data_IF_565381552461
#
_entry.id   IF_565381552461
#
_cell.length_a   1.000
_cell.length_b   1.000
_cell.length_c   1.000
_cell.angle_alpha   90.00
_cell.angle_beta   90.00
_cell.angle_gamma   90.00
#
_symmetry.space_group_name_H-M   'P 1'
#
loop_
_entity.id
_entity.type
_entity.pdbx_description
1 polymer ?
#
# COMPACT_ATOMS: atom_id res chain seq x y z
N UNK A 1 12.65 8.37 -16.71
CA UNK A 1 11.50 8.96 -16.99
C UNK A 1 10.58 9.01 -18.24
N UNK A 2 11.70 8.81 -19.09
CA UNK A 2 11.09 8.31 -20.90
C UNK A 2 11.10 7.12 -21.10
N UNK A 3 11.54 6.00 -20.22
CA UNK A 3 11.15 4.76 -20.43
C UNK A 3 10.20 4.25 -19.72
N UNK A 4 9.72 5.02 -18.73
CA UNK A 4 8.35 4.51 -17.96
C UNK A 4 7.36 4.27 -18.86
N UNK A 5 6.37 3.23 -18.94
CA UNK A 5 5.32 3.25 -19.56
C UNK A 5 4.00 3.51 -17.98
N UNK A 6 2.93 4.22 -18.77
CA UNK A 6 2.01 4.95 -18.05
C UNK A 6 1.91 3.96 -17.30
N UNK A 7 0.94 4.01 -16.51
CA UNK A 7 0.16 2.84 -15.60
C UNK A 7 -1.17 2.54 -16.37
N UNK A 8 -1.96 1.15 -17.01
CA UNK A 8 -2.76 1.54 -17.63
C UNK A 8 -4.20 0.65 -16.36
N UNK A 9 -4.62 1.67 -16.07
CA UNK A 9 -5.71 1.10 -15.20
C UNK A 9 -6.87 0.05 -15.91
N UNK A 10 -7.75 -0.46 -15.13
CA UNK A 10 -8.78 -1.68 -15.61
C UNK A 10 -9.90 -0.39 -16.31
N UNK A 11 -10.29 -1.00 -17.76
CA UNK A 11 -11.30 0.37 -18.33
C UNK A 11 -12.48 0.41 -17.86
N UNK A 12 -12.92 1.54 -17.41
CA UNK A 12 -14.26 2.10 -16.58
C UNK A 12 -15.25 1.52 -17.72
N UNK A 13 -16.53 0.99 -17.06
CA UNK A 13 -17.81 0.25 -17.23
C UNK A 13 -18.59 1.06 -18.03
N UNK A 14 -18.44 2.71 -18.44
CA UNK A 14 -19.32 3.39 -19.18
C UNK A 14 -18.13 3.83 -20.28
N UNK A 15 -17.08 3.80 -20.30
CA UNK A 15 -16.26 3.77 -21.31
C UNK A 15 -16.66 2.15 -22.24
N UNK A 16 -16.61 0.65 -21.59
CA UNK A 16 -16.78 -0.25 -22.39
C UNK A 16 -18.41 -0.39 -23.25
N UNK A 17 -19.32 0.16 -22.01
CA UNK A 17 -20.36 0.33 -22.59
C UNK A 17 -20.90 1.07 -24.21
N UNK A 18 -19.98 2.51 -23.81
CA UNK A 18 -20.33 2.78 -25.05
C UNK A 18 -19.39 2.27 -26.10
N UNK A 19 -18.60 1.77 -26.66
CA UNK A 19 -17.71 1.46 -26.97
C UNK A 19 -18.80 -0.66 -27.96
N UNK A 20 -19.13 -0.95 -26.79
CA UNK A 20 -19.64 -2.05 -27.15
C UNK A 20 -21.24 -2.23 -27.52
N UNK A 21 -21.88 -0.88 -27.23
CA UNK A 21 -23.32 -0.90 -27.48
C UNK A 21 -24.04 -1.46 -26.21
N UNK A 22 -23.35 -1.77 -25.01
CA UNK A 22 -23.97 -2.40 -23.99
C UNK A 22 -24.63 -1.29 -22.86
N UNK A 23 -25.74 -1.85 -22.12
CA UNK A 23 -25.91 -1.42 -21.03
C UNK A 23 -25.03 -1.43 -19.95
N UNK A 24 -24.76 -0.41 -18.82
CA UNK A 24 -23.57 -0.39 -18.01
C UNK A 24 -24.46 -1.39 -16.98
N UNK A 25 -25.67 -1.50 -16.46
CA UNK A 25 -26.31 -2.22 -15.82
C UNK A 25 -25.91 -3.80 -15.84
N UNK A 26 -25.29 -4.47 -17.40
CA UNK A 26 -25.22 -5.99 -17.31
C UNK A 26 -23.48 -5.95 -17.22
N UNK A 27 -22.74 -4.99 -17.40
CA UNK A 27 -21.71 -5.52 -17.26
C UNK A 27 -20.78 -5.56 -15.74
N UNK A 28 -20.60 -6.87 -16.03
CA UNK A 28 -19.51 -7.51 -14.74
C UNK A 28 -18.19 -6.55 -14.75
N UNK A 29 -17.73 -5.76 -13.98
CA UNK A 29 -16.41 -5.57 -13.80
C UNK A 29 -15.59 -6.28 -12.78
N UNK A 30 -14.62 -6.87 -13.49
CA UNK A 30 -13.93 -7.85 -13.00
C UNK A 30 -12.06 -7.41 -12.56
N UNK A 31 -11.89 -6.25 -12.90
CA UNK A 31 -10.79 -5.25 -12.78
C UNK A 31 -10.80 -4.35 -11.93
N UNK A 32 -9.60 -3.71 -11.58
CA UNK A 32 -9.53 -3.31 -10.64
C UNK A 32 -9.80 -3.69 -9.00
N UNK A 33 -10.10 -4.51 -8.66
CA UNK A 33 -10.16 -5.15 -7.47
C UNK A 33 -11.07 -4.03 -6.55
N UNK A 34 -12.21 -3.81 -7.62
CA UNK A 34 -13.05 -2.83 -6.10
C UNK A 34 -13.95 -3.96 -5.32
N UNK A 35 -14.62 -3.67 -4.54
CA UNK A 35 -15.33 -4.04 -3.66
C UNK A 35 -16.86 -4.39 -4.50
N UNK A 36 -17.30 -5.79 -4.73
CA UNK A 36 -19.08 -5.67 -5.90
C UNK A 36 -19.53 -5.60 -4.44
N UNK A 37 -19.80 -5.84 -3.05
CA UNK A 37 -20.54 -5.19 -2.59
C UNK A 37 -20.81 -3.78 -1.72
N UNK A 38 -19.79 -2.85 -2.31
CA UNK A 38 -19.86 -1.29 -2.38
C UNK A 38 -19.84 -1.27 -0.70
N UNK A 39 -20.27 0.12 -0.48
CA UNK A 39 -19.57 1.54 0.97
C UNK A 39 -20.35 0.46 1.85
N UNK A 40 -20.10 0.63 2.74
CA UNK A 40 -20.95 0.59 4.15
C UNK A 40 -21.77 2.00 4.01
N UNK A 41 -23.45 1.65 4.49
CA UNK A 41 -24.45 2.72 4.48
C UNK A 41 -23.41 4.28 5.88
N UNK A 42 -22.91 3.68 7.38
CA UNK A 42 -22.58 4.61 7.70
C UNK A 42 -21.27 5.54 7.25
N UNK A 43 -20.69 4.81 6.65
CA UNK A 43 -19.60 5.76 5.48
C UNK A 43 -19.86 6.91 4.58
N UNK A 44 -20.98 6.42 3.83
CA UNK A 44 -21.88 7.01 2.97
C UNK A 44 -22.25 8.25 3.74
N UNK A 45 -23.41 7.70 5.13
CA UNK A 45 -23.82 9.02 5.73
C UNK A 45 -22.57 10.01 6.55
N UNK A 46 -21.66 9.29 6.73
CA UNK A 46 -20.57 10.48 7.54
C UNK A 46 -20.24 10.84 6.28
N UNK A 47 -20.24 10.67 5.05
CA UNK A 47 -19.46 11.44 4.10
C UNK A 47 -20.39 12.33 3.45
N UNK A 48 -21.61 12.44 3.50
CA UNK A 48 -22.63 13.02 3.09
C UNK A 48 -23.13 14.22 4.56
N UNK A 49 -22.68 14.02 5.60
CA UNK A 49 -22.79 14.32 6.31
C UNK A 49 -21.89 16.14 6.85
N UNK A 50 -20.56 15.93 5.64
CA UNK A 50 -19.55 16.27 5.62
C UNK A 50 -19.24 17.31 4.08
N UNK A 51 -20.62 16.98 3.25
CA UNK A 51 -19.99 17.83 1.71
C UNK A 51 -20.36 19.43 1.88
N UNK A 52 -21.27 19.98 2.92
CA UNK A 52 -21.40 20.72 3.04
C UNK A 52 -19.97 22.10 3.03
N UNK A 53 -19.14 20.95 3.76
CA UNK A 53 -17.79 21.43 4.35
C UNK A 53 -16.57 21.30 3.32
N UNK A 54 -17.49 20.95 2.14
CA UNK A 54 -16.30 20.96 0.83
C UNK A 54 -15.71 22.03 0.12
N UNK A 55 -15.77 23.76 1.03
CA UNK A 55 -15.38 24.95 0.69
C UNK A 55 -14.27 24.87 1.33
N UNK A 56 -13.81 24.21 2.40
CA UNK A 56 -12.75 24.06 3.51
C UNK A 56 -11.63 23.09 3.22
N UNK A 57 -10.42 23.31 3.56
CA UNK A 57 -9.29 22.53 3.19
C UNK A 57 -9.66 21.79 4.68
N UNK A 58 -9.17 20.10 4.53
CA UNK A 58 -9.43 19.36 5.55
C UNK A 58 -8.13 19.71 6.50
N UNK A 59 -8.33 18.86 7.56
CA UNK A 59 -7.38 18.98 8.63
C UNK A 59 -6.34 18.06 7.59
N UNK A 60 -5.02 19.05 7.94
CA UNK A 60 -4.10 18.89 7.14
C UNK A 60 -3.02 17.67 8.12
N UNK A 61 -3.41 17.21 9.11
CA UNK A 61 -2.53 16.38 10.41
C UNK A 61 -3.51 15.35 10.30
N UNK A 62 -4.71 15.35 9.52
CA UNK A 62 -5.49 13.97 10.18
C UNK A 62 -6.06 13.18 11.48
N UNK A 63 -6.00 14.12 12.17
CA UNK A 63 -6.14 14.05 13.68
C UNK A 63 -7.01 13.24 13.76
N UNK A 64 -8.50 12.69 13.98
CA UNK A 64 -9.44 12.23 14.24
C UNK A 64 -9.08 10.68 13.32
N UNK A 65 -8.78 10.67 12.10
CA UNK A 65 -8.63 9.17 11.89
C UNK A 65 -7.33 8.58 12.05
N UNK A 66 -6.37 9.27 12.33
CA UNK A 66 -4.95 9.31 12.94
C UNK A 66 -5.26 8.64 14.70
N UNK A 67 -6.06 9.46 15.63
CA UNK A 67 -6.73 9.00 16.68
C UNK A 67 -7.27 7.69 16.89
N UNK A 68 -8.17 7.95 15.59
CA UNK A 68 -9.36 6.26 15.46
C UNK A 68 -8.59 5.23 15.16
N UNK A 69 -7.30 5.46 14.56
CA UNK A 69 -6.36 4.18 13.90
C UNK A 69 -5.76 4.20 15.08
N UNK A 70 -5.30 5.13 15.79
CA UNK A 70 -4.07 4.45 17.42
C UNK A 70 -4.54 3.24 18.31
N UNK A 71 -5.90 4.20 18.11
CA UNK A 71 -7.30 3.43 18.73
C UNK A 71 -7.56 1.80 18.72
N UNK A 72 -7.59 1.77 17.29
CA UNK A 72 -8.08 0.44 17.16
C UNK A 72 -6.93 -0.74 17.15
N UNK A 73 -5.47 -0.01 16.13
CA UNK A 73 -4.45 -0.54 16.10
C UNK A 73 -3.54 -0.65 17.62
N UNK A 74 -3.70 -0.10 18.72
CA UNK A 74 -3.24 0.02 19.88
C UNK A 74 -1.44 0.06 19.88
N UNK A 75 -1.62 1.47 18.80
CA UNK A 75 -0.43 2.60 18.44
C UNK A 75 -0.06 3.84 18.60
N UNK A 76 0.80 4.34 18.88
CA UNK A 76 1.23 5.97 18.83
C UNK A 76 0.64 6.11 17.71
N UNK A 77 -0.07 7.47 17.69
CA UNK A 77 -0.52 8.37 16.66
C UNK A 77 1.12 8.61 15.97
N UNK A 78 1.90 9.15 16.81
CA UNK A 78 3.48 9.44 15.72
C UNK A 78 3.47 7.75 14.98
N UNK A 79 3.10 6.94 14.96
CA UNK A 79 3.35 5.76 14.14
C UNK A 79 2.74 5.79 13.03
N UNK A 80 1.70 6.81 12.88
CA UNK A 80 0.31 6.61 11.89
C UNK A 80 1.17 7.67 10.70
N UNK A 81 1.12 6.97 9.35
CA UNK A 81 1.44 7.84 8.33
C UNK A 81 0.03 8.25 7.15
N UNK A 82 -0.34 9.08 6.60
CA UNK A 82 -2.12 8.85 6.04
C UNK A 82 -1.47 9.63 4.59
N UNK A 83 -2.09 8.49 3.55
CA UNK A 83 -1.95 8.28 2.29
C UNK A 83 -3.41 8.72 1.95
N UNK A 84 -2.88 9.66 0.12
CA UNK A 84 -4.12 9.46 -0.99
C UNK A 84 -4.31 7.95 -1.30
N UNK A 85 -4.63 6.56 -0.59
CA UNK A 85 -4.55 5.43 -0.76
C UNK A 85 -3.27 5.35 -0.08
N UNK A 86 -2.99 3.76 -0.06
CA UNK A 86 -1.87 3.07 0.35
C UNK A 86 -0.52 3.53 -1.09
N UNK A 87 -1.11 4.01 -2.21
CA UNK A 87 -0.09 4.00 -3.59
C UNK A 87 0.56 5.10 -2.47
N UNK A 88 -0.11 6.34 -2.43
CA UNK A 88 0.87 7.73 -1.63
C UNK A 88 1.87 6.94 -0.39
N UNK A 89 1.24 6.12 0.57
CA UNK A 89 2.24 5.96 1.09
C UNK A 89 3.78 5.10 0.89
N UNK A 90 3.25 3.97 -0.38
CA UNK A 90 4.31 3.78 -1.53
C UNK A 90 5.59 4.74 -1.87
N UNK A 91 4.91 5.56 -2.54
CA UNK A 91 5.69 6.74 -2.83
C UNK A 91 6.55 7.41 -2.26
N UNK A 92 5.67 8.15 -0.86
CA UNK A 92 6.52 8.33 0.35
C UNK A 92 7.64 7.81 0.64
N UNK A 93 7.22 6.17 1.08
CA UNK A 93 8.92 5.44 1.26
C UNK A 93 9.40 5.79 0.29
N UNK A 94 8.98 5.53 -1.15
CA UNK A 94 10.25 5.45 -2.03
C UNK A 94 10.95 7.00 -2.21
N UNK A 95 10.30 7.82 -1.77
CA UNK A 95 10.84 9.32 -1.95
C UNK A 95 11.91 9.95 -1.19
N UNK A 96 11.95 9.13 0.45
CA UNK A 96 12.52 8.78 1.66
C UNK A 96 14.00 8.16 1.60
N UNK A 97 13.22 7.15 1.53
CA UNK A 97 14.75 5.94 1.49
C UNK A 97 15.69 5.75 -0.07
N UNK A 98 14.91 6.24 -1.36
CA UNK A 98 15.50 6.12 -2.19
C UNK A 98 16.32 6.99 -3.12
N UNK A 99 17.06 6.77 -3.84
CA UNK A 99 17.79 8.06 -4.66
C UNK A 99 18.72 7.60 -5.93
N UNK A 100 18.95 8.10 -6.80
CA UNK A 100 19.98 7.27 -7.69
C UNK A 100 21.27 6.97 -7.20
N UNK A 101 21.20 5.58 -7.53
CA UNK A 101 22.04 4.62 -6.94
C UNK A 101 21.86 3.59 -5.73
N UNK A 102 20.92 3.64 -5.41
CA UNK A 102 19.96 2.79 -4.55
C UNK A 102 19.35 2.18 -5.49
N UNK A 103 19.25 0.50 -4.19
CA UNK A 103 18.08 -0.24 -5.07
C UNK A 103 17.03 -0.71 -4.23
N UNK A 104 16.21 -0.79 -4.65
CA UNK A 104 14.83 -1.73 -4.12
C UNK A 104 14.35 -2.86 -4.92
N UNK A 105 14.29 -4.06 -3.64
CA UNK A 105 13.78 -5.27 -4.13
C UNK A 105 12.22 -5.90 -4.15
N UNK A 106 11.76 -6.54 -5.11
CA UNK A 106 10.58 -6.46 -5.42
C UNK A 106 10.29 -8.42 -6.18
N UNK A 107 9.16 -8.76 -6.18
CA UNK A 107 9.15 -10.04 -7.03
C UNK A 107 8.82 -9.33 -8.26
N UNK A 108 8.97 -10.30 -9.14
CA UNK A 108 8.60 -10.48 -10.85
C UNK A 108 7.17 -10.41 -11.01
N UNK A 109 6.55 -10.69 -10.16
CA UNK A 109 5.05 -10.97 -10.18
C UNK A 109 4.35 -9.72 -8.94
N UNK A 110 5.27 -8.89 -9.04
CA UNK A 110 4.64 -7.56 -8.02
C UNK A 110 3.67 -6.50 -8.26
N UNK A 111 3.07 -5.83 -7.57
CA UNK A 111 2.46 -4.26 -7.48
C UNK A 111 2.74 -3.39 -8.83
N UNK A 112 2.55 -3.06 -9.97
CA UNK A 112 2.58 -2.39 -11.02
C UNK A 112 3.49 -1.07 -10.18
N UNK A 113 3.08 -0.39 -9.34
CA UNK A 113 3.79 0.45 -8.67
C UNK A 113 4.95 0.49 -8.00
N UNK A 114 5.45 -0.82 -7.50
CA UNK A 114 6.61 -0.83 -6.87
C UNK A 114 7.75 -0.25 -7.95
N UNK A 115 8.16 -1.05 -9.13
CA UNK A 115 8.81 -0.90 -10.01
C UNK A 115 8.78 0.82 -10.49
N UNK A 116 7.31 1.27 -10.76
CA UNK A 116 7.21 2.77 -11.32
C UNK A 116 8.07 3.63 -10.21
N UNK A 117 7.46 3.31 -8.86
CA UNK A 117 7.77 4.46 -8.00
C UNK A 117 9.14 4.65 -7.77
N UNK A 118 10.13 3.08 -7.93
CA UNK A 118 11.34 3.19 -7.60
C UNK A 118 12.45 3.68 -9.15
N UNK A 119 11.51 3.53 -10.35
CA UNK A 119 12.38 3.92 -11.74
C UNK A 119 11.58 5.78 -11.43
N UNK A 120 10.54 6.13 -11.00
CA UNK A 120 10.51 7.80 -10.60
C UNK A 120 11.38 8.17 -9.82
N UNK A 121 12.11 8.27 -9.00
CA UNK A 121 13.20 8.36 -8.42
C UNK A 121 14.37 8.36 -8.98
N UNK A 122 14.18 7.42 -9.83
CA UNK A 122 15.93 6.95 -10.57
C UNK A 122 16.88 6.13 -9.86
N UNK A 123 16.15 5.28 -9.04
CA UNK A 123 17.01 4.26 -8.11
C UNK A 123 16.61 2.98 -9.00
N UNK A 124 17.65 1.76 -9.05
CA UNK A 124 17.81 0.70 -9.21
C UNK A 124 16.46 -0.39 -8.85
N UNK A 125 16.06 -1.05 -9.72
CA UNK A 125 14.80 -2.35 -9.23
C UNK A 125 15.27 -3.70 -9.60
N UNK A 126 15.82 -3.97 -8.55
CA UNK A 126 15.78 -5.66 -8.83
C UNK A 126 14.41 -6.37 -8.43
N UNK A 127 14.20 -6.88 -9.76
CA UNK A 127 13.02 -7.97 -9.53
C UNK A 127 13.62 -9.43 -9.70
N UNK A 128 13.48 -10.08 -8.35
CA UNK A 128 13.49 -11.86 -8.55
C UNK A 128 12.74 -11.79 -8.48
N UNK A 129 12.71 -13.46 -9.64
CA UNK A 129 12.22 -14.50 -9.94
C UNK A 129 10.84 -14.90 -8.99
N UNK A 130 9.87 -14.92 -9.44
CA UNK A 130 8.78 -15.47 -8.27
C UNK A 130 8.93 -17.13 -8.26
N UNK A 131 8.38 -17.62 -7.11
CA UNK A 131 8.41 -19.29 -6.92
C UNK A 131 6.47 -19.19 -7.06
N UNK A 132 6.02 -20.44 -7.64
CA UNK A 132 5.21 -20.81 -8.11
C UNK A 132 3.73 -19.31 -7.55
N UNK A 133 4.22 -18.29 -8.20
CA UNK A 133 3.52 -17.05 -8.80
C UNK A 133 3.47 -15.95 -7.71
N UNK A 134 4.17 -16.80 -5.99
CA UNK A 134 4.22 -16.17 -5.28
C UNK A 134 6.05 -15.71 -4.83
N UNK A 135 5.89 -14.94 -3.96
CA UNK A 135 7.06 -14.09 -3.53
C UNK A 135 8.20 -15.37 -3.05
N UNK A 136 9.32 -15.80 -3.94
CA UNK A 136 10.71 -16.26 -3.18
C UNK A 136 11.17 -15.31 -2.10
N UNK A 137 10.85 -15.52 -0.95
CA UNK A 137 11.71 -14.70 0.31
C UNK A 137 12.97 -15.01 0.31
N UNK A 138 13.34 -16.45 0.63
CA UNK A 138 14.88 -16.85 0.46
C UNK A 138 15.69 -15.69 -0.22
N UNK A 139 15.00 -16.25 -1.99
CA UNK A 139 15.90 -15.48 -3.23
C UNK A 139 15.46 -13.83 -2.91
N UNK A 140 14.68 -13.55 -2.34
CA UNK A 140 14.61 -11.84 -2.35
C UNK A 140 15.70 -11.13 -1.56
N UNK A 141 16.06 -11.77 -0.53
CA UNK A 141 17.04 -11.89 0.60
C UNK A 141 18.21 -11.73 0.14
N UNK A 142 18.70 -12.99 -0.75
CA UNK A 142 19.80 -12.95 -1.49
C UNK A 142 20.20 -11.81 -2.00
N UNK A 143 18.80 -11.69 -3.16
CA UNK A 143 19.14 -10.45 -3.73
C UNK A 143 19.64 -8.86 -3.12
N UNK A 144 19.50 -9.05 -1.66
CA UNK A 144 19.61 -7.76 -0.88
C UNK A 144 21.57 -7.06 -0.92
N UNK A 145 21.85 -6.12 -1.92
CA UNK A 145 22.95 -5.68 -1.63
C UNK A 145 23.08 -4.25 -1.19
N UNK A 146 24.31 -4.41 -0.86
CA UNK A 146 24.72 -2.71 0.05
C UNK A 146 24.07 -1.74 -0.58
N UNK A 147 23.56 -1.43 -1.97
CA UNK A 147 22.81 -0.38 -2.15
C UNK A 147 20.85 -0.40 -2.46
N UNK A 148 20.61 -1.85 -1.46
CA UNK A 148 19.30 -1.84 -1.39
C UNK A 148 18.85 -0.92 0.01
N UNK A 149 17.89 -0.54 -0.34
CA UNK A 149 17.00 0.51 0.71
C UNK A 149 15.91 -0.20 0.87
N UNK A 150 15.57 -0.44 0.30
CA UNK A 150 13.71 -0.69 -0.08
C UNK A 150 13.35 -2.17 -0.18
N UNK A 151 12.77 -3.14 0.17
CA UNK A 151 12.25 -4.29 0.19
C UNK A 151 10.10 -4.33 0.22
N UNK A 152 9.86 -4.90 -1.24
CA UNK A 152 8.51 -4.71 -1.22
C UNK A 152 7.89 -5.93 -0.87
N UNK A 153 6.90 -6.13 -0.32
CA UNK A 153 6.23 -7.35 -0.14
C UNK A 153 5.07 -7.12 -0.13
N UNK A 154 4.21 -7.52 -0.90
CA UNK A 154 2.98 -7.89 -0.95
C UNK A 154 2.28 -8.99 -0.27
N UNK A 155 1.16 -8.85 0.78
CA UNK A 155 1.00 -10.50 1.40
C UNK A 155 -0.91 -10.04 1.63
N UNK A 156 -1.92 -10.80 1.02
CA UNK A 156 -1.97 -11.22 0.19
C UNK A 156 -0.95 -10.15 -1.45
N UNK A 157 -0.31 -11.35 -2.48
CA UNK A 157 -0.06 -10.76 -3.57
C UNK A 157 -0.88 -9.99 -4.25
N UNK A 158 -0.92 -9.05 -5.14
CA UNK A 158 -1.94 -8.61 -6.56
C UNK A 158 -0.32 -8.74 -7.61
N UNK A 159 -0.80 -9.14 -8.71
CA UNK A 159 -1.95 -9.77 -9.45
C UNK A 159 -2.27 -11.17 -8.60
N UNK A 160 -1.37 -12.39 -8.23
CA UNK A 160 -1.36 -13.41 -8.31
C UNK A 160 -2.61 -13.85 -7.14
N UNK A 161 -2.53 -13.22 -5.83
CA UNK A 161 -3.47 -13.74 -4.71
C UNK A 161 -3.10 -14.72 -3.89
N UNK A 162 -1.27 -14.96 -4.35
CA UNK A 162 -0.75 -15.62 -3.32
C UNK A 162 -0.41 -15.36 -2.28
N UNK A 163 -0.44 -16.09 -0.79
CA UNK A 163 -0.59 -14.94 0.34
C UNK A 163 1.20 -16.46 0.97
N UNK A 164 2.16 -15.42 1.82
CA UNK A 164 3.27 -15.91 2.45
C UNK A 164 2.74 -15.92 3.85
N UNK A 165 3.23 -17.10 4.36
CA UNK A 165 3.11 -17.50 5.99
C UNK A 165 3.46 -16.66 6.77
N UNK A 166 3.16 -16.26 7.90
CA UNK A 166 3.46 -15.52 8.77
C UNK A 166 4.95 -15.76 9.32
N UNK A 167 5.33 -17.14 9.38
CA UNK A 167 6.40 -17.85 9.75
C UNK A 167 7.58 -17.42 8.67
N UNK A 168 6.92 -17.51 7.37
CA UNK A 168 8.43 -17.19 6.21
C UNK A 168 8.27 -15.64 6.47
N UNK A 169 7.43 -14.85 6.85
CA UNK A 169 7.42 -13.43 6.88
C UNK A 169 8.16 -12.80 8.02
N UNK A 170 7.67 -13.21 8.81
CA UNK A 170 8.66 -13.08 10.44
C UNK A 170 9.91 -13.78 10.17
N UNK A 171 10.55 -14.73 9.85
CA UNK A 171 11.56 -15.19 9.43
C UNK A 171 12.73 -14.18 8.34
N UNK A 172 11.72 -13.71 7.47
CA UNK A 172 12.37 -12.48 6.75
C UNK A 172 12.76 -11.47 7.15
N UNK A 173 11.97 -11.20 8.20
CA UNK A 173 12.13 -9.65 9.09
C UNK A 173 13.57 -9.93 10.12
N UNK A 174 13.72 -11.21 10.49
CA UNK A 174 14.94 -11.48 11.41
C UNK A 174 15.93 -11.38 10.50
N UNK A 175 16.00 -11.61 9.21
CA UNK A 175 17.37 -11.64 8.97
C UNK A 175 17.68 -10.71 7.76
N UNK A 176 16.85 -9.51 7.34
CA UNK A 176 16.97 -8.54 6.99
C UNK A 176 17.80 -7.33 7.48
N UNK A 177 18.78 -6.55 7.23
CA UNK A 177 19.08 -5.93 7.87
C UNK A 177 18.35 -4.77 8.26
N UNK A 178 18.84 -4.28 9.27
CA UNK A 178 17.89 -2.80 9.93
C UNK A 178 18.14 -1.75 9.03
N UNK A 179 18.84 -1.42 8.11
CA UNK A 179 19.34 -0.42 7.60
C UNK A 179 18.30 -0.20 5.83
N UNK A 180 17.91 -1.61 5.84
CA UNK A 180 16.66 -1.20 4.48
C UNK A 180 15.15 -1.43 5.09
N UNK A 181 14.26 -0.99 4.86
CA UNK A 181 12.77 -0.30 4.67
C UNK A 181 12.18 -1.74 4.18
N UNK A 182 11.59 -2.53 5.23
CA UNK A 182 10.51 -3.37 4.49
C UNK A 182 9.31 -3.11 4.34
N UNK A 183 8.90 -3.03 3.55
CA UNK A 183 7.35 -2.29 3.12
C UNK A 183 6.46 -3.51 3.00
N UNK A 184 5.79 -3.92 3.73
CA UNK A 184 4.87 -4.82 3.92
C UNK A 184 3.04 -4.30 3.46
N UNK A 185 3.09 -4.76 2.19
CA UNK A 185 1.91 -4.16 1.83
C UNK A 185 0.15 -5.36 2.14
N UNK A 186 -0.25 -4.69 2.82
CA UNK A 186 -1.15 -5.58 3.74
C UNK A 186 -2.70 -4.82 2.88
N UNK A 187 -2.52 -4.14 1.25
CA UNK A 187 -4.02 -3.80 1.16
C UNK A 187 -5.32 -4.64 1.20
N UNK A 188 -4.78 -6.46 1.22
CA UNK A 188 -5.99 -7.34 0.88
C UNK A 188 -5.93 -8.04 2.28
N UNK A 189 -5.32 -7.45 3.51
CA UNK A 189 -5.19 -8.09 4.71
C UNK A 189 -6.70 -8.30 5.08
N UNK A 190 -7.53 -7.58 5.35
CA UNK A 190 -8.96 -8.12 5.63
C UNK A 190 -9.34 -9.24 4.85
N UNK A 191 -9.55 -9.37 3.52
CA UNK A 191 -10.11 -10.61 3.22
C UNK A 191 -9.75 -11.77 3.64
N UNK A 192 -8.74 -12.09 4.58
CA UNK A 192 -7.97 -13.20 5.10
C UNK A 192 -9.02 -13.74 5.93
N UNK A 193 -8.93 -14.91 6.24
CA UNK A 193 -9.67 -15.54 7.33
C UNK A 193 -8.49 -15.26 8.59
N UNK A 194 -9.31 -15.15 9.72
CA UNK A 194 -8.52 -15.26 10.48
C UNK A 194 -7.14 -15.79 11.17
N UNK A 195 -7.51 -17.31 10.83
CA UNK A 195 -6.43 -18.57 11.05
C UNK A 195 -4.79 -18.29 9.92
N UNK A 196 -5.17 -17.25 9.30
CA UNK A 196 -4.49 -16.59 8.17
C UNK A 196 -3.70 -15.40 8.48
N UNK A 197 -4.38 -14.43 9.22
CA UNK A 197 -4.07 -13.37 9.87
C UNK A 197 -2.65 -13.12 10.14
N UNK A 198 -1.63 -12.54 9.99
CA UNK A 198 -0.53 -12.48 10.43
C UNK A 198 -0.41 -11.59 11.54
N UNK A 199 -0.33 -11.35 12.88
CA UNK A 199 0.18 -10.31 13.55
C UNK A 199 1.16 -9.44 13.38
N UNK A 200 1.40 -8.82 12.36
CA UNK A 200 2.37 -8.27 12.15
C UNK A 200 2.35 -6.68 12.43
N UNK A 201 1.35 -6.15 12.98
CA UNK A 201 1.35 -4.96 13.95
C UNK A 201 2.31 -5.42 15.08
N UNK A 202 2.20 -6.94 16.18
CA UNK A 202 2.86 -6.89 16.82
C UNK A 202 4.59 -6.69 16.56
N UNK A 203 4.47 -6.62 15.49
CA UNK A 203 6.09 -6.79 14.67
C UNK A 203 6.75 -5.16 14.99
N UNK A 204 5.62 -4.12 14.78
CA UNK A 204 5.91 -2.35 14.77
C UNK A 204 7.09 -2.84 16.36
N UNK A 205 7.37 -3.50 16.92
CA UNK A 205 7.89 -3.33 18.26
C UNK A 205 9.09 -4.06 18.58
N UNK A 206 9.45 -5.16 17.57
CA UNK A 206 10.75 -5.64 17.25
C UNK A 206 11.58 -4.80 16.24
N UNK A 207 11.15 -4.21 15.24
CA UNK A 207 11.16 -4.38 13.57
C UNK A 207 10.85 -2.85 13.14
N UNK A 208 12.03 -1.78 13.83
CA UNK A 208 12.27 -0.13 13.24
C UNK A 208 11.81 0.03 11.79
N UNK A 209 12.52 -1.02 10.65
CA UNK A 209 12.36 -0.72 9.80
C UNK A 209 11.34 -1.72 8.83
N UNK A 210 10.37 -1.66 9.97
CA UNK A 210 8.77 -2.53 9.42
C UNK A 210 8.00 -1.37 8.73
N UNK A 211 7.73 -0.99 7.44
CA UNK A 211 6.65 -0.32 7.71
C UNK A 211 5.18 -1.54 6.79
N UNK A 212 3.91 -1.21 7.48
CA UNK A 212 2.87 -1.53 6.99
C UNK A 212 1.62 -0.96 6.22
N UNK A 213 1.60 -1.62 5.57
CA UNK A 213 0.21 -0.34 4.45
C UNK A 213 -0.83 -1.30 4.31
N UNK A 214 -1.73 -0.56 4.28
CA UNK A 214 -3.33 -0.50 4.53
C UNK A 214 -3.89 0.63 3.56
N UNK A 215 -5.23 0.06 2.87
CA UNK A 215 -6.08 0.62 2.47
C UNK A 215 -7.55 0.84 2.92
N UNK A 216 -8.87 2.02 2.56
CA UNK A 216 -9.93 1.83 2.32
C UNK A 216 -10.54 1.38 1.15
N UNK A 217 -9.69 1.31 0.36
CA UNK A 217 -10.36 1.28 -1.25
C UNK A 217 -10.81 -0.18 -1.47
N UNK A 218 -10.31 -1.51 -0.57
CA UNK A 218 -10.65 -2.78 -1.17
C UNK A 218 -11.57 -3.35 0.44
N UNK A 219 -11.86 -3.81 1.03
CA UNK A 219 -12.12 -4.54 1.74
C UNK A 219 -13.40 -3.90 2.15
N UNK A 220 -12.98 -2.25 2.43
CA UNK A 220 -13.98 -1.12 3.10
C UNK A 220 -14.88 -0.85 1.85
N UNK A 221 -14.53 -0.63 1.02
CA UNK A 221 -15.60 -0.31 -0.62
C UNK A 221 -15.52 1.15 -0.24
N UNK A 222 -14.08 1.81 -0.13
CA UNK A 222 -14.02 3.48 -0.25
C UNK A 222 -13.05 3.56 -0.88
N UNK A 223 -13.40 2.73 -2.43
CA UNK A 223 -11.60 3.16 -3.25
C UNK A 223 -11.54 4.94 -3.99
N UNK A 224 -12.94 4.94 -3.79
CA UNK A 224 -13.38 6.75 -4.84
C UNK A 224 -13.07 7.70 -3.70
N UNK A 225 -12.98 7.73 -2.56
CA UNK A 225 -12.49 8.33 -1.34
C UNK A 225 -10.90 8.08 -1.18
N UNK A 226 -10.55 7.65 -2.03
CA UNK A 226 -8.37 7.40 -2.02
C UNK A 226 -8.10 7.64 -0.52
N UNK A 227 -8.38 6.94 0.33
CA UNK A 227 -7.57 6.77 1.50
C UNK A 227 -7.22 5.32 1.84
N UNK A 228 -5.55 6.22 2.74
CA UNK A 228 -4.78 4.62 2.94
C UNK A 228 -3.88 4.73 4.43
N UNK A 229 -3.30 3.90 4.58
CA UNK A 229 -2.26 4.44 5.81
C UNK A 229 -1.32 3.65 5.79
N UNK A 230 -0.15 4.14 6.39
CA UNK A 230 0.88 3.86 6.67
C UNK A 230 0.80 3.03 8.83
N UNK A 231 1.30 1.96 8.87
CA UNK A 231 2.10 1.69 10.68
C UNK A 231 3.38 1.36 10.36
N UNK A 232 4.68 2.38 11.09
CA UNK A 232 5.70 2.04 11.27
C UNK A 232 6.36 2.57 12.47
N UNK A 233 7.31 2.29 12.29
CA UNK A 233 8.23 3.39 13.77
C UNK A 233 8.33 4.89 13.56
N UNK A 234 8.12 5.62 14.83
CA UNK A 234 7.87 7.20 14.74
C UNK A 234 9.29 8.15 13.56
N UNK A 235 10.61 7.40 13.81
CA UNK A 235 11.68 7.96 13.40
C UNK A 235 11.07 7.53 11.41
N UNK A 236 10.72 6.72 10.70
CA UNK A 236 10.30 6.38 9.51
C UNK A 236 8.96 7.30 9.14
N UNK A 237 7.99 7.54 9.76
CA UNK A 237 6.51 8.25 9.43
C UNK A 237 6.97 9.54 9.51
N UNK A 238 7.89 9.98 10.72
CA UNK A 238 8.25 11.52 10.88
C UNK A 238 9.33 12.06 9.22
N UNK A 239 9.98 10.94 8.74
CA UNK A 239 11.02 11.10 7.64
C UNK A 239 9.65 11.03 6.58
N UNK A 240 8.71 10.48 6.42
CA UNK A 240 7.85 10.27 5.62
C UNK A 240 6.50 11.84 5.39
N UNK A 241 6.71 12.06 6.54
CA UNK A 241 5.76 13.36 7.00
C UNK A 241 6.10 14.76 6.72
N UNK A 242 7.73 14.46 6.23
CA UNK A 242 8.46 15.76 5.51
C UNK A 242 8.03 15.93 4.48
N UNK A 243 7.64 14.70 3.89
CA UNK A 243 7.98 14.90 2.27
C UNK A 243 6.36 14.73 1.64
N UNK A 244 5.48 14.44 2.29
CA UNK A 244 3.61 14.22 2.05
C UNK A 244 3.37 15.64 2.20
N UNK A 245 2.71 15.64 0.68
CA UNK A 245 1.94 17.14 0.60
C UNK A 245 0.78 16.85 1.62
N UNK A 246 1.09 19.16 2.04
CA UNK A 246 -0.11 19.05 2.64
C UNK A 246 -1.69 18.78 2.14
N UNK A 247 -2.76 18.31 3.19
CA UNK A 247 -3.92 18.25 3.08
C UNK A 247 -3.96 17.02 2.03
N UNK A 248 -3.13 16.06 1.65
CA UNK A 248 -2.85 14.77 0.95
C UNK A 248 -4.30 13.87 0.87
N UNK A 249 -4.84 13.76 2.02
CA UNK A 249 -6.12 13.16 2.10
C UNK A 249 -7.17 14.36 2.72
N UNK A 250 -8.30 13.91 2.11
CA UNK A 250 -9.50 14.84 2.27
C UNK A 250 -10.41 14.21 3.18
#
# INVERSE_FOLDING_TARGET
IRSIQPYQPGKPISELAREMGLDEAHIIKLASNENPLGTSPLALDAIMNTLHDIALYPDGSGYELRAALSKRYQLDPEQIILGNGSNDVLDLAARVFLKPGAAAVYSQHAFAVYPLVVKMIGADGISVPARDYGHDLPAMLDAITPETRIVFIASPNNPTGTLSSEDELFRFMERVSRDVLVVMDEAYYEYLPEANKPDSISWLKQFSNLLLTRTFSKAYGLAGVRVGFGLTHPDVANLMNRVRQPFNVS
#
